data_IF_957627535194
#
_entry.id   IF_957627535194
#
_cell.length_a   1.000
_cell.length_b   1.000
_cell.length_c   1.000
_cell.angle_alpha   90.00
_cell.angle_beta   90.00
_cell.angle_gamma   90.00
#
_symmetry.space_group_name_H-M   'P 1'
#
loop_
_entity.id
_entity.type
_entity.pdbx_description
1 polymer ?
#
# COMPACT_ATOMS: atom_id res chain seq x y z
N UNK A 1 -11.49 18.63 31.61
CA UNK A 1 -10.07 18.41 30.57
C UNK A 1 -9.54 16.65 30.14
N UNK A 2 -9.93 16.54 28.89
CA UNK A 2 -9.54 15.31 28.51
C UNK A 2 -8.61 15.01 27.06
N UNK A 3 -8.01 16.58 26.96
CA UNK A 3 -7.11 16.93 25.69
C UNK A 3 -5.65 16.27 25.97
N UNK A 4 -5.44 16.19 27.05
CA UNK A 4 -4.32 16.11 27.63
C UNK A 4 -3.54 14.78 27.04
N UNK A 5 -4.75 13.60 27.64
CA UNK A 5 -4.31 12.50 27.58
C UNK A 5 -3.72 11.56 26.15
N UNK A 6 -4.55 12.10 25.14
CA UNK A 6 -4.17 11.80 23.95
C UNK A 6 -2.68 12.39 23.43
N UNK A 7 -2.34 13.17 23.50
CA UNK A 7 -1.15 13.91 23.20
C UNK A 7 0.20 13.36 24.07
N UNK A 8 -0.19 12.81 25.58
CA UNK A 8 0.72 12.12 26.08
C UNK A 8 1.17 10.80 25.68
N UNK A 9 -0.11 10.09 25.57
CA UNK A 9 -0.02 8.45 24.84
C UNK A 9 0.73 8.55 23.59
N UNK A 10 0.67 9.64 22.81
CA UNK A 10 1.27 9.99 21.73
C UNK A 10 2.82 9.94 21.35
N UNK A 11 3.40 10.81 22.27
CA UNK A 11 4.69 11.05 22.89
C UNK A 11 5.45 9.64 23.19
N UNK A 12 4.34 8.68 24.00
CA UNK A 12 4.79 7.55 24.75
C UNK A 12 5.45 6.50 23.61
N UNK A 13 4.77 6.27 22.01
CA UNK A 13 5.25 5.78 20.95
C UNK A 13 6.22 6.13 20.01
N UNK A 14 6.89 7.44 20.52
CA UNK A 14 7.70 8.06 19.49
C UNK A 14 8.99 7.42 19.78
N UNK A 15 9.85 7.13 19.18
CA UNK A 15 11.39 7.16 19.69
C UNK A 15 12.57 8.11 19.55
N UNK A 16 13.44 8.59 19.55
CA UNK A 16 13.89 9.50 19.12
C UNK A 16 15.23 9.17 18.06
N UNK A 17 15.62 9.77 17.39
CA UNK A 17 17.00 9.30 16.52
C UNK A 17 17.80 10.55 16.53
N UNK A 18 18.97 10.44 16.50
CA UNK A 18 20.24 11.28 16.22
C UNK A 18 20.70 11.16 14.71
N UNK A 19 20.74 12.36 13.57
CA UNK A 19 21.10 12.41 12.54
C UNK A 19 21.90 13.27 12.21
N UNK A 20 23.44 13.06 11.67
CA UNK A 20 24.34 13.87 11.29
C UNK A 20 23.87 14.12 10.05
N UNK A 21 23.40 15.73 9.60
CA UNK A 21 23.60 16.25 8.24
C UNK A 21 23.84 17.56 8.28
N UNK A 22 24.75 17.96 6.90
CA UNK A 22 24.63 19.12 6.53
C UNK A 22 24.24 20.67 6.84
N UNK A 23 24.57 21.86 7.26
CA UNK A 23 23.59 22.58 7.79
C UNK A 23 23.36 23.32 6.92
N UNK A 24 24.04 23.29 5.37
CA UNK A 24 22.57 23.69 4.66
C UNK A 24 21.74 23.02 4.25
N UNK A 25 21.96 22.16 3.69
CA UNK A 25 20.78 20.94 3.28
C UNK A 25 19.53 21.08 4.24
N UNK A 26 20.27 21.07 5.94
CA UNK A 26 18.61 20.95 6.98
C UNK A 26 18.16 22.62 6.90
N UNK A 27 18.88 23.41 6.65
CA UNK A 27 18.32 24.66 6.65
C UNK A 27 17.38 24.46 5.18
N UNK A 28 17.31 24.33 3.93
CA UNK A 28 16.62 23.91 2.82
C UNK A 28 15.97 23.24 3.15
N UNK A 29 15.67 21.55 3.63
CA UNK A 29 14.94 21.17 4.41
C UNK A 29 13.83 22.15 5.37
N UNK A 30 14.21 22.76 5.72
CA UNK A 30 13.26 23.38 7.45
C UNK A 30 12.62 24.06 6.16
N UNK A 31 12.84 25.17 5.30
CA UNK A 31 12.43 25.49 4.98
C UNK A 31 11.04 25.25 3.76
N UNK A 32 11.55 24.08 3.38
CA UNK A 32 10.62 23.27 2.46
C UNK A 32 9.68 22.56 3.16
N UNK A 33 9.99 22.22 4.81
CA UNK A 33 9.37 22.06 5.19
C UNK A 33 7.94 22.88 5.77
N UNK A 34 8.43 24.21 6.03
CA UNK A 34 7.20 25.16 6.37
C UNK A 34 6.27 25.48 5.74
N UNK A 35 7.04 26.08 4.30
CA UNK A 35 6.06 25.52 2.89
C UNK A 35 5.19 24.68 2.73
N UNK A 36 5.28 23.47 3.39
CA UNK A 36 3.94 22.61 3.39
C UNK A 36 3.94 21.77 4.36
N UNK A 37 3.58 23.18 5.67
CA UNK A 37 3.31 23.62 6.88
C UNK A 37 3.41 21.73 7.50
N UNK A 38 4.68 21.28 7.51
CA UNK A 38 5.40 20.09 8.29
C UNK A 38 6.36 20.24 9.19
N UNK A 39 6.83 19.58 9.66
CA UNK A 39 8.21 19.37 10.27
C UNK A 39 8.98 18.58 9.44
N UNK A 40 10.55 18.83 9.88
CA UNK A 40 11.66 17.71 9.24
C UNK A 40 12.08 16.72 9.92
N UNK A 41 11.12 16.25 11.35
CA UNK A 41 10.69 14.91 11.98
C UNK A 41 10.09 13.92 11.34
N UNK A 42 8.78 15.32 10.21
CA UNK A 42 7.48 14.26 9.80
C UNK A 42 8.14 13.47 8.71
N UNK A 43 8.51 14.83 7.61
CA UNK A 43 9.34 14.05 6.12
C UNK A 43 9.93 13.41 6.38
N UNK A 44 11.27 13.26 7.37
CA UNK A 44 12.17 12.19 7.46
C UNK A 44 11.43 10.93 8.30
N UNK A 45 10.31 10.54 8.72
CA UNK A 45 9.46 9.83 9.22
C UNK A 45 8.68 8.86 8.01
N UNK A 46 8.19 9.77 6.97
CA UNK A 46 7.36 9.89 5.90
C UNK A 46 8.27 8.89 5.00
N UNK A 47 9.45 9.18 4.96
CA UNK A 47 10.27 8.77 4.37
C UNK A 47 10.76 7.19 4.56
N UNK A 48 11.20 6.68 5.94
CA UNK A 48 11.60 6.03 6.30
C UNK A 48 10.01 4.83 5.89
N UNK A 49 8.96 5.69 5.99
CA UNK A 49 7.66 4.58 6.15
C UNK A 49 7.24 3.91 4.61
N UNK A 50 8.09 4.61 3.45
CA UNK A 50 7.56 4.69 2.17
C UNK A 50 9.17 3.55 1.66
N UNK A 51 10.51 3.73 2.40
CA UNK A 51 11.19 2.51 2.46
C UNK A 51 11.17 1.36 3.02
N UNK A 52 10.14 1.21 4.35
CA UNK A 52 9.81 0.12 4.99
C UNK A 52 8.29 -0.28 4.55
N UNK A 53 8.16 0.26 3.30
CA UNK A 53 6.32 -0.54 3.16
C UNK A 53 6.77 -1.76 2.44
N UNK A 54 6.12 -2.37 2.97
CA UNK A 54 6.08 -3.96 2.02
C UNK A 54 5.78 -4.12 0.81
N UNK A 55 6.48 -3.96 0.02
CA UNK A 55 6.22 -4.75 -1.37
C UNK A 55 4.83 -5.19 -1.85
N UNK A 56 4.35 -4.33 -2.39
CA UNK A 56 3.29 -4.75 -2.41
C UNK A 56 2.38 -5.98 -2.36
N UNK A 57 1.44 -6.11 -1.85
CA UNK A 57 0.65 -7.49 -2.22
C UNK A 57 0.45 -7.71 -3.53
N UNK A 58 0.68 -9.11 -3.90
CA UNK A 58 0.62 -9.13 -5.64
C UNK A 58 -0.06 -8.41 -6.27
N UNK A 59 0.68 -7.77 -7.48
CA UNK A 59 0.41 -6.92 -8.18
C UNK A 59 -0.51 -7.54 -9.21
N UNK A 60 -1.41 -6.73 -9.89
CA UNK A 60 -2.55 -7.04 -10.79
C UNK A 60 -1.93 -8.23 -11.80
N UNK A 61 -0.41 -7.86 -12.19
CA UNK A 61 0.46 -8.59 -13.36
C UNK A 61 0.52 -9.93 -12.64
N UNK A 62 0.92 -9.95 -10.94
CA UNK A 62 1.20 -10.82 -10.65
C UNK A 62 0.07 -12.12 -10.46
N UNK A 63 -1.29 -11.80 -10.35
CA UNK A 63 -2.13 -11.85 -9.77
C UNK A 63 -3.19 -12.87 -11.13
N UNK A 64 -3.16 -12.28 -12.33
CA UNK A 64 -2.95 -12.39 -13.64
C UNK A 64 -2.11 -14.06 -14.48
N UNK A 65 -0.96 -13.61 -14.07
CA UNK A 65 0.60 -14.76 -14.02
C UNK A 65 0.03 -15.81 -13.55
N UNK A 66 -0.46 -15.94 -12.38
CA UNK A 66 -1.18 -17.37 -11.22
C UNK A 66 -2.52 -17.43 -11.60
N UNK A 67 -2.58 -17.13 -12.34
CA UNK A 67 -4.61 -17.94 -13.10
C UNK A 67 -4.21 -19.15 -13.84
N UNK A 68 -4.53 -20.21 -13.20
CA UNK A 68 -4.60 -21.41 -13.65
C UNK A 68 -5.05 -21.46 -15.28
N UNK A 69 -4.57 -22.25 -16.08
CA UNK A 69 -4.81 -22.20 -17.56
C UNK A 69 -6.33 -23.11 -17.40
N UNK A 70 -7.08 -21.81 -18.73
CA UNK A 70 -8.78 -23.09 -18.37
C UNK A 70 -8.17 -24.25 -19.05
N UNK A 71 -9.39 -24.65 -18.16
CA UNK A 71 -9.29 -26.28 -18.13
C UNK A 71 -10.25 -27.00 -19.49
N UNK A 72 -10.95 -26.28 -20.53
CA UNK A 72 -11.74 -26.66 -21.45
C UNK A 72 -10.45 -25.96 -22.67
N UNK A 73 -10.96 -26.98 -23.53
CA UNK A 73 -9.96 -26.84 -25.18
C UNK A 73 -10.48 -25.41 -25.77
N UNK A 74 -9.55 -24.98 -26.03
CA UNK A 74 -10.00 -23.19 -26.70
C UNK A 74 -10.60 -23.33 -27.70
N UNK A 75 -10.67 -24.47 -28.59
CA UNK A 75 -11.39 -24.97 -30.06
C UNK A 75 -12.81 -25.16 -29.48
N UNK A 76 -13.24 -25.05 -28.38
CA UNK A 76 -14.42 -25.81 -28.13
C UNK A 76 -15.34 -23.92 -27.87
N UNK A 77 -16.66 -24.33 -28.71
CA UNK A 77 -17.77 -23.50 -28.48
C UNK A 77 -18.28 -23.51 -26.89
N UNK A 78 -17.92 -22.54 -26.30
CA UNK A 78 -18.09 -21.78 -25.09
C UNK A 78 -19.55 -21.51 -25.00
N UNK A 79 -20.51 -21.11 -25.52
CA UNK A 79 -21.72 -20.99 -25.43
C UNK A 79 -22.43 -22.56 -25.62
N UNK A 80 -22.11 -23.22 -26.17
CA UNK A 80 -23.13 -24.61 -26.49
C UNK A 80 -22.54 -25.31 -24.82
N UNK A 81 -21.29 -24.92 -24.64
CA UNK A 81 -21.09 -25.75 -23.25
C UNK A 81 -21.64 -25.35 -22.22
N UNK A 82 -21.56 -23.74 -21.76
CA UNK A 82 -22.71 -23.52 -20.85
C UNK A 82 -23.93 -23.81 -21.32
N UNK A 83 -24.54 -23.65 -22.26
CA UNK A 83 -26.04 -24.37 -22.06
C UNK A 83 -26.21 -25.89 -21.95
N UNK A 84 -25.22 -26.38 -22.11
CA UNK A 84 -25.08 -27.56 -21.70
C UNK A 84 -25.54 -27.93 -20.58
N UNK A 85 -24.24 -27.55 -19.65
CA UNK A 85 -24.18 -27.15 -18.14
C UNK A 85 -25.16 -27.34 -17.30
N UNK A 86 -26.00 -26.42 -17.88
CA UNK A 86 -27.01 -25.17 -17.46
C UNK A 86 -28.00 -26.09 -17.60
N UNK A 87 -28.75 -26.80 -18.50
CA UNK A 87 -29.49 -28.09 -19.06
C UNK A 87 -28.93 -29.03 -17.65
N UNK A 88 -27.89 -29.48 -17.87
CA UNK A 88 -27.61 -30.59 -16.70
C UNK A 88 -27.70 -30.39 -15.34
N UNK A 89 -27.41 -29.29 -14.70
CA UNK A 89 -27.29 -28.68 -13.52
C UNK A 89 -29.40 -28.24 -12.74
N UNK A 90 -30.20 -27.83 -13.94
CA UNK A 90 -30.91 -26.95 -13.87
C UNK A 90 -32.35 -27.75 -14.57
N UNK A 91 -32.26 -28.65 -15.37
CA UNK A 91 -33.22 -29.96 -16.08
C UNK A 91 -34.24 -29.38 -17.11
N UNK A 92 -33.97 -27.74 -18.12
CA UNK A 92 -34.61 -27.64 -19.27
C UNK A 92 -34.52 -28.01 -19.93
#
# INVERSE_FOLDING_TARGET
MRINKIYAYIWIMKSRVNLTIEEELLSSAKTYAQKQHTSVSELVENFFKTLNRPAKRKNLIDLVEKLDAPIFDVNTDLKDLYHQEQAKKYGF
#
